data_IF_954455694987
#
_entry.id   IF_954455694987
#
_cell.length_a   1.000
_cell.length_b   1.000
_cell.length_c   1.000
_cell.angle_alpha   90.00
_cell.angle_beta   90.00
_cell.angle_gamma   90.00
#
_symmetry.space_group_name_H-M   'P 1'
#
loop_
_entity.id
_entity.type
_entity.pdbx_description
1 polymer ?
#
# COMPACT_ATOMS: atom_id res chain seq x y z
N UNK A 1 -5.24 -10.77 -6.39
CA UNK A 1 -3.61 -11.13 -5.39
C UNK A 1 -3.62 -9.98 -4.51
N UNK A 2 -2.94 -9.10 -4.88
CA UNK A 2 -2.82 -7.94 -3.67
C UNK A 2 -4.08 -7.69 -2.75
N UNK A 3 -5.75 -8.02 -3.09
CA UNK A 3 -6.83 -8.42 -2.40
C UNK A 3 -6.22 -9.08 -1.04
N UNK A 4 -5.21 -10.73 -1.53
CA UNK A 4 -5.23 -11.22 -0.44
C UNK A 4 -4.22 -11.13 0.52
N UNK A 5 -2.94 -10.65 -0.40
CA UNK A 5 -2.37 -10.08 0.90
C UNK A 5 -2.63 -9.22 1.66
N UNK A 6 -2.71 -8.09 1.28
CA UNK A 6 -3.52 -6.97 2.04
C UNK A 6 -4.33 -7.96 3.32
N UNK A 7 -5.82 -8.75 2.82
CA UNK A 7 -6.25 -9.08 4.08
C UNK A 7 -5.92 -10.34 4.78
N UNK A 8 -4.80 -10.69 4.20
CA UNK A 8 -3.76 -12.02 5.11
C UNK A 8 -3.24 -10.66 6.30
N UNK A 9 -2.49 -9.51 5.38
CA UNK A 9 -1.62 -8.99 6.91
C UNK A 9 -2.48 -7.70 7.46
N UNK A 10 -3.76 -7.65 7.03
CA UNK A 10 -5.08 -6.79 7.97
C UNK A 10 -4.63 -8.25 9.59
N UNK A 11 -5.20 -9.24 9.64
CA UNK A 11 -5.03 -10.23 9.93
C UNK A 11 -3.97 -10.14 11.60
N UNK A 12 -2.96 -10.13 10.54
CA UNK A 12 -1.88 -10.83 11.12
C UNK A 12 -1.79 -9.61 12.19
N UNK A 13 -1.64 -7.92 11.59
CA UNK A 13 -2.25 -6.73 12.57
C UNK A 13 -3.01 -6.88 13.87
N UNK A 14 -4.33 -7.24 13.64
CA UNK A 14 -5.18 -7.38 14.59
C UNK A 14 -4.62 -8.41 15.70
N UNK A 15 -4.28 -8.98 15.38
CA UNK A 15 -3.65 -10.73 16.25
C UNK A 15 -2.42 -10.17 17.15
N UNK A 16 -1.81 -9.22 16.25
CA UNK A 16 -0.38 -8.86 17.10
C UNK A 16 -0.51 -7.50 17.34
N UNK A 17 -1.44 -6.75 17.45
CA UNK A 17 -1.63 -5.54 17.95
C UNK A 17 -0.66 -3.98 17.32
N UNK A 18 -0.76 -4.22 16.29
CA UNK A 18 0.56 -3.88 15.60
C UNK A 18 0.08 -1.86 15.17
N UNK A 19 -1.36 -1.73 15.63
CA UNK A 19 -1.96 -0.43 15.28
C UNK A 19 -2.31 -0.15 13.49
N UNK A 20 -2.51 0.95 12.94
CA UNK A 20 -2.85 1.41 12.06
C UNK A 20 -1.66 0.69 10.72
N UNK A 21 -2.10 0.00 10.00
CA UNK A 21 -1.61 -0.82 8.65
C UNK A 21 -1.47 0.84 7.79
N UNK A 22 -0.29 0.81 7.54
CA UNK A 22 0.51 1.92 6.64
C UNK A 22 0.60 1.47 5.11
N UNK A 23 1.79 0.32 5.01
CA UNK A 23 1.98 -0.53 3.61
C UNK A 23 2.46 -1.60 3.78
N UNK A 24 2.67 -2.55 3.36
CA UNK A 24 3.09 -4.17 3.18
C UNK A 24 4.13 -4.12 2.45
N UNK A 25 5.73 -3.95 2.65
CA UNK A 25 6.65 -4.25 1.85
C UNK A 25 6.96 -6.24 1.60
N UNK A 26 7.50 -6.66 0.87
CA UNK A 26 7.80 -7.41 0.46
C UNK A 26 8.76 -7.69 -0.13
N UNK A 27 10.07 -8.32 0.17
CA UNK A 27 11.38 -8.19 0.04
C UNK A 27 11.94 -9.59 -0.57
N UNK A 28 12.08 -9.90 -1.60
CA UNK A 28 12.37 -10.96 -2.62
C UNK A 28 14.14 -10.77 -3.27
N UNK A 29 14.37 -11.66 -3.81
CA UNK A 29 15.78 -12.29 -4.40
C UNK A 29 15.44 -10.85 -5.34
N UNK A 30 14.46 -10.84 -6.42
CA UNK A 30 14.39 -9.94 -7.87
C UNK A 30 14.29 -9.11 -7.22
N UNK A 31 14.30 -8.28 -6.20
CA UNK A 31 13.43 -6.93 -5.92
C UNK A 31 12.57 -7.09 -4.88
N UNK A 32 11.61 -6.13 -5.18
CA UNK A 32 10.40 -5.99 -3.55
C UNK A 32 9.09 -5.70 -4.66
N UNK A 33 8.50 -5.78 -3.86
CA UNK A 33 6.61 -5.29 -3.96
C UNK A 33 5.99 -4.68 -2.67
N UNK A 34 5.80 -3.83 -3.02
CA UNK A 34 5.37 -2.63 -1.98
C UNK A 34 4.22 -2.13 -2.36
N UNK A 35 2.72 -2.91 -1.44
CA UNK A 35 1.34 -2.22 -1.28
C UNK A 35 0.92 -1.54 -0.53
N UNK A 36 0.41 -0.33 -0.65
CA UNK A 36 -0.21 0.74 0.66
C UNK A 36 -1.71 0.62 0.05
N UNK A 37 -2.28 0.97 0.93
CA UNK A 37 -4.03 0.99 1.17
C UNK A 37 -4.10 2.65 1.23
N UNK A 38 -5.14 2.78 0.00
CA UNK A 38 -5.43 4.31 0.29
C UNK A 38 -7.08 4.77 0.41
N UNK A 39 -7.34 5.24 1.09
CA UNK A 39 -8.75 5.51 1.72
C UNK A 39 -8.61 7.14 1.43
N UNK A 40 -10.47 7.57 1.10
CA UNK A 40 -10.57 8.24 1.06
C UNK A 40 -12.11 8.91 1.62
N UNK A 41 -12.26 7.84 3.00
CA UNK A 41 -13.37 7.88 3.80
C UNK A 41 -14.50 7.43 3.71
N UNK A 42 -15.27 8.07 2.16
CA UNK A 42 -16.45 7.97 1.75
C UNK A 42 -16.20 6.77 0.44
N UNK A 43 -15.25 6.66 -0.14
CA UNK A 43 -15.29 5.40 -1.22
C UNK A 43 -14.64 3.88 -0.99
N UNK A 44 -14.74 3.10 -1.54
CA UNK A 44 -14.02 1.95 -1.28
C UNK A 44 -12.50 2.14 -1.19
N UNK A 45 -11.79 1.51 -0.16
CA UNK A 45 -10.44 1.64 0.22
C UNK A 45 -10.00 0.69 -1.45
N UNK A 46 -8.89 1.71 -2.06
CA UNK A 46 -7.68 0.52 -3.02
C UNK A 46 -6.54 0.68 -2.81
N UNK A 47 -5.73 0.00 -3.49
CA UNK A 47 -4.48 -0.67 -3.04
C UNK A 47 -3.63 -0.25 -4.28
N UNK A 48 -2.66 0.55 -3.64
CA UNK A 48 -1.68 0.72 -4.98
C UNK A 48 -0.62 0.01 -4.74
N UNK A 49 -0.62 -1.01 -5.63
CA UNK A 49 0.76 -1.69 -6.21
C UNK A 49 1.89 -1.71 -6.55
N UNK A 50 2.63 -1.51 -6.12
CA UNK A 50 4.73 -1.61 -6.80
C UNK A 50 5.28 -2.31 -7.12
N UNK A 51 5.65 -3.05 -8.21
CA UNK A 51 7.00 -3.70 -8.48
C UNK A 51 8.19 -3.00 -8.12
N UNK A 52 9.53 -3.39 -8.06
CA UNK A 52 10.72 -2.70 -8.28
C UNK A 52 11.83 -3.71 -8.31
N UNK A 53 12.43 -3.25 -8.90
CA UNK A 53 14.08 -4.00 -9.08
C UNK A 53 15.02 -4.38 -7.45
N UNK A 54 15.62 -4.95 -7.78
CA UNK A 54 16.52 -5.37 -6.68
C UNK A 54 17.33 -4.20 -6.05
N UNK A 55 17.58 -2.68 -6.82
CA UNK A 55 18.25 -2.16 -6.49
C UNK A 55 17.69 -0.61 -6.78
N UNK A 56 16.79 -0.27 -6.34
CA UNK A 56 15.75 0.40 -6.58
C UNK A 56 15.72 0.88 -4.71
N UNK A 57 16.59 1.53 -3.98
CA UNK A 57 16.64 2.13 -2.43
C UNK A 57 15.32 3.27 -2.21
N UNK A 58 15.19 4.17 -2.85
CA UNK A 58 14.45 5.38 -1.97
C UNK A 58 13.03 5.39 -3.21
N UNK A 59 12.19 4.77 -2.71
CA UNK A 59 10.54 5.06 -3.32
C UNK A 59 9.67 5.04 -2.45
N UNK A 60 9.87 5.06 -1.23
CA UNK A 60 8.54 5.69 -0.22
C UNK A 60 8.18 6.91 -0.69
N UNK A 61 9.29 7.99 -1.34
CA UNK A 61 8.78 9.30 -1.75
C UNK A 61 8.10 9.53 -3.14
N UNK A 62 8.34 8.35 -3.90
CA UNK A 62 7.34 8.07 -5.31
C UNK A 62 6.01 7.78 -4.84
N UNK A 63 6.04 6.80 -4.00
CA UNK A 63 4.92 6.30 -3.50
C UNK A 63 3.60 6.80 -2.77
N UNK A 64 4.50 7.60 -2.07
CA UNK A 64 3.85 8.82 -1.38
C UNK A 64 3.54 9.85 -2.13
N UNK A 65 4.15 10.48 -3.02
CA UNK A 65 3.07 11.52 -3.96
C UNK A 65 2.53 10.91 -4.71
N UNK A 66 2.57 9.58 -5.14
CA UNK A 66 1.51 8.67 -6.02
C UNK A 66 0.41 8.52 -4.83
N UNK A 67 0.50 8.17 -3.81
CA UNK A 67 -0.73 7.76 -3.18
C UNK A 67 -1.92 8.88 -2.92
N UNK A 68 -1.05 10.42 -2.28
CA UNK A 68 -1.38 11.66 -2.22
C UNK A 68 -2.45 12.24 -3.52
N UNK A 69 -1.80 12.08 -4.65
CA UNK A 69 -2.22 12.92 -6.11
C UNK A 69 -3.53 11.57 -6.15
N UNK A 70 -3.52 10.36 -5.77
CA UNK A 70 -4.69 8.93 -6.25
C UNK A 70 -5.85 9.61 -4.80
N UNK A 71 -5.03 9.92 -3.89
CA UNK A 71 -6.43 10.18 -2.90
C UNK A 71 -7.01 11.52 -3.17
N UNK A 72 -6.38 12.39 -3.62
CA UNK A 72 -7.08 13.86 -4.14
C UNK A 72 -8.11 13.46 -5.61
N UNK A 73 -7.69 12.36 -6.36
CA UNK A 73 -8.43 12.17 -7.42
C UNK A 73 -9.68 11.55 -7.01
N UNK A 74 -9.61 10.94 -5.97
CA UNK A 74 -10.98 9.88 -5.46
C UNK A 74 -11.91 11.16 -4.54
N UNK A 75 -11.32 12.00 -4.04
CA UNK A 75 -12.05 13.28 -3.54
C UNK A 75 -12.95 13.76 -4.31
N UNK A 76 -12.60 13.93 -5.37
CA UNK A 76 -13.23 14.43 -6.28
C UNK A 76 -14.33 13.98 -6.96
N UNK A 77 -14.16 12.91 -7.21
CA UNK A 77 -15.19 11.66 -7.50
C UNK A 77 -16.46 11.12 -6.82
N UNK A 78 -16.35 11.84 -5.51
CA UNK A 78 -17.27 11.37 -3.83
C UNK A 78 -17.90 13.34 -4.02
#
# INVERSE_FOLDING_TARGET
MSGYVASSVERMRNELGLGELKDISVRCAGGKAVFRKISSGKEQPIILAAIMDRNVRYHSRALGKAATKIRALMRRRA
#
